data_IF_898781102523
#
_entry.id   IF_898781102523
#
_cell.length_a   1.000
_cell.length_b   1.000
_cell.length_c   1.000
_cell.angle_alpha   90.00
_cell.angle_beta   90.00
_cell.angle_gamma   90.00
#
_symmetry.space_group_name_H-M   'P 1'
#
loop_
_entity.id
_entity.type
_entity.pdbx_description
1 polymer ?
#
# COMPACT_ATOMS: atom_id res chain seq x y z
N UNK A 1 6.21 -22.33 30.11
CA UNK A 1 6.87 -22.79 29.58
C UNK A 1 5.86 -21.63 27.96
N UNK A 2 7.04 -20.59 27.66
CA UNK A 2 6.30 -19.49 26.81
C UNK A 2 6.63 -19.81 25.43
N UNK A 3 5.24 -19.46 25.27
CA UNK A 3 5.21 -19.08 23.60
C UNK A 3 6.56 -18.77 22.40
N UNK A 4 6.95 -20.01 21.63
CA UNK A 4 7.93 -19.68 20.60
C UNK A 4 7.84 -18.90 19.62
N UNK A 5 5.92 -19.13 19.60
CA UNK A 5 5.48 -19.23 17.80
C UNK A 5 5.22 -17.43 16.98
N UNK A 6 5.32 -16.34 18.40
CA UNK A 6 5.28 -15.18 18.24
C UNK A 6 6.56 -14.73 17.59
N UNK A 7 7.74 -15.13 17.39
CA UNK A 7 9.00 -14.42 17.05
C UNK A 7 9.31 -14.99 15.57
N UNK A 8 8.31 -16.02 15.37
CA UNK A 8 8.86 -16.93 13.56
C UNK A 8 7.83 -16.00 13.07
N UNK A 9 6.67 -15.57 13.32
CA UNK A 9 5.74 -14.39 12.76
C UNK A 9 6.41 -13.07 12.09
N UNK A 10 6.95 -12.74 13.29
CA UNK A 10 7.41 -11.12 13.45
C UNK A 10 9.04 -11.26 12.67
N UNK A 11 9.59 -12.08 12.50
CA UNK A 11 10.71 -12.44 11.84
C UNK A 11 10.58 -12.45 9.82
N UNK A 12 9.36 -13.30 9.73
CA UNK A 12 8.03 -13.16 8.84
C UNK A 12 8.25 -11.92 7.84
N UNK A 13 7.14 -11.56 8.60
CA UNK A 13 6.65 -10.15 8.35
C UNK A 13 7.70 -8.69 8.26
N UNK A 14 9.00 -9.28 8.98
CA UNK A 14 10.36 -8.29 8.50
C UNK A 14 11.17 -8.33 7.30
N UNK A 15 11.11 -9.69 6.96
CA UNK A 15 11.50 -10.06 5.96
C UNK A 15 10.96 -9.69 4.65
N UNK A 16 9.43 -9.60 4.91
CA UNK A 16 8.81 -9.28 3.52
C UNK A 16 8.46 -7.82 3.72
N UNK A 17 8.65 -7.10 4.61
CA UNK A 17 8.67 -5.43 4.56
C UNK A 17 9.82 -5.01 3.83
N UNK A 18 11.00 -5.87 4.41
CA UNK A 18 11.93 -5.31 3.58
C UNK A 18 12.34 -5.86 1.93
N UNK A 19 12.41 -6.77 1.71
CA UNK A 19 11.45 -7.34 0.13
C UNK A 19 10.88 -6.05 -0.46
N UNK A 20 9.53 -5.36 0.17
CA UNK A 20 8.69 -5.10 -0.55
C UNK A 20 9.62 -3.61 -0.32
N UNK A 21 10.55 -3.00 0.59
CA UNK A 21 10.98 -1.57 0.26
C UNK A 21 12.09 -1.69 -0.77
N UNK A 22 12.91 -2.87 -0.79
CA UNK A 22 13.82 -2.93 -1.80
C UNK A 22 13.29 -3.33 -3.23
N UNK A 23 12.13 -3.82 -2.96
CA UNK A 23 11.51 -3.72 -4.62
C UNK A 23 11.09 -2.05 -4.97
N UNK A 24 10.21 -1.70 -4.14
CA UNK A 24 9.45 -0.06 -4.41
C UNK A 24 11.54 0.42 -4.60
N UNK A 25 12.67 0.37 -4.49
CA UNK A 25 13.67 1.15 -4.72
C UNK A 25 14.20 0.90 -6.01
N UNK A 26 14.04 -0.47 -6.21
CA UNK A 26 14.84 -1.52 -7.44
C UNK A 26 14.11 -1.55 -8.68
N UNK A 27 12.52 -2.14 -8.24
CA UNK A 27 11.53 -2.30 -9.63
C UNK A 27 11.18 -0.84 -10.00
N UNK A 28 10.54 -0.03 -8.65
CA UNK A 28 9.90 0.90 -8.62
C UNK A 28 10.41 2.26 -9.28
N UNK A 29 12.16 1.96 -9.34
CA UNK A 29 12.80 2.97 -9.29
C UNK A 29 12.76 4.34 -8.31
N UNK A 30 12.39 4.40 -7.25
CA UNK A 30 11.58 5.37 -6.07
C UNK A 30 13.26 5.90 -5.54
N UNK A 31 13.55 6.99 -5.73
CA UNK A 31 14.48 7.46 -4.99
C UNK A 31 14.77 7.27 -3.32
N UNK A 32 15.45 7.07 -2.33
CA UNK A 32 15.78 7.07 -1.48
C UNK A 32 15.16 8.11 -0.55
N UNK A 33 13.69 7.86 0.45
CA UNK A 33 13.45 9.28 1.10
C UNK A 33 14.14 9.81 2.10
N UNK A 34 14.50 10.88 2.16
CA UNK A 34 14.55 11.99 3.39
C UNK A 34 13.73 11.67 4.55
N UNK A 35 12.45 11.52 4.08
CA UNK A 35 11.04 11.49 5.59
C UNK A 35 10.29 10.50 4.65
N UNK A 36 9.89 9.63 5.71
CA UNK A 36 8.14 9.23 5.77
C UNK A 36 6.92 9.52 6.30
N UNK A 37 5.99 9.94 5.62
CA UNK A 37 5.19 10.84 5.98
C UNK A 37 4.03 9.75 5.47
N UNK A 38 3.30 8.90 6.67
CA UNK A 38 2.54 8.63 6.84
C UNK A 38 1.14 9.20 7.47
N UNK A 39 -0.29 8.76 6.45
CA UNK A 39 -1.26 9.64 6.85
C UNK A 39 -2.51 8.76 6.63
N UNK A 40 -3.04 8.28 8.11
CA UNK A 40 -3.89 7.56 8.49
C UNK A 40 -5.21 8.11 8.28
N UNK A 41 -6.40 8.02 8.05
CA UNK A 41 -7.96 8.17 8.57
C UNK A 41 -8.93 7.30 8.27
N UNK A 42 -10.32 7.64 8.60
CA UNK A 42 -11.27 6.72 7.83
C UNK A 42 -11.67 6.01 6.64
N UNK A 43 -12.81 5.68 6.24
CA UNK A 43 -13.38 5.86 5.31
C UNK A 43 -14.38 7.20 4.88
N UNK A 44 -14.90 7.38 6.45
CA UNK A 44 -15.80 7.90 6.87
C UNK A 44 -15.71 9.75 6.09
N UNK A 45 -16.45 10.40 5.74
CA UNK A 45 -16.57 12.35 4.66
C UNK A 45 -15.59 12.42 5.48
N UNK A 46 -14.46 12.89 5.65
CA UNK A 46 -13.28 13.98 5.88
C UNK A 46 -14.10 15.00 5.12
N UNK A 47 -14.37 16.24 6.27
CA UNK A 47 -14.75 18.04 6.12
C UNK A 47 -14.02 18.76 6.88
N UNK A 48 -12.54 19.12 6.68
CA UNK A 48 -12.31 20.36 7.56
C UNK A 48 -13.53 21.44 7.05
N UNK A 49 -14.11 22.20 8.24
CA UNK A 49 -15.08 22.81 7.98
C UNK A 49 -14.81 24.30 6.90
N UNK A 50 -13.25 24.82 6.94
CA UNK A 50 -13.30 26.11 6.66
C UNK A 50 -12.51 26.09 5.69
N UNK A 51 -12.49 26.54 4.53
CA UNK A 51 -11.86 26.07 3.26
C UNK A 51 -10.29 26.66 3.29
N UNK A 52 -10.36 27.97 3.98
CA UNK A 52 -8.78 28.44 4.17
C UNK A 52 -7.85 27.36 4.81
N UNK A 53 -8.31 26.49 5.86
CA UNK A 53 -7.67 25.86 6.52
C UNK A 53 -7.54 24.49 6.00
N UNK A 54 -8.47 23.82 5.03
CA UNK A 54 -8.25 23.17 3.90
C UNK A 54 -7.22 23.32 2.88
N UNK A 55 -7.20 24.51 2.61
CA UNK A 55 -6.00 24.83 1.12
C UNK A 55 -5.23 24.89 2.02
N UNK A 56 -4.48 25.64 3.44
CA UNK A 56 -3.46 25.16 4.43
C UNK A 56 -2.92 24.23 4.24
N UNK A 57 -4.00 23.04 4.97
CA UNK A 57 -3.03 22.01 4.53
C UNK A 57 -2.63 21.07 3.91
N UNK A 58 -3.61 20.98 2.40
CA UNK A 58 -3.28 20.51 1.50
C UNK A 58 -1.89 21.04 0.61
N UNK A 59 -1.53 22.20 1.12
CA UNK A 59 -0.73 23.48 0.45
C UNK A 59 0.86 22.61 1.55
N UNK A 60 0.25 22.50 2.71
CA UNK A 60 1.78 22.35 3.31
C UNK A 60 2.03 20.77 3.56
N UNK A 61 1.12 19.90 3.26
CA UNK A 61 1.23 18.62 3.13
C UNK A 61 2.14 18.54 1.65
N UNK A 62 1.97 19.35 1.18
CA UNK A 62 2.79 19.18 -0.77
C UNK A 62 3.96 19.74 -0.29
N UNK A 63 4.09 20.80 0.14
CA UNK A 63 5.41 21.39 -0.01
C UNK A 63 6.70 20.56 1.03
N UNK A 64 5.87 20.09 1.96
CA UNK A 64 7.00 19.11 3.01
C UNK A 64 7.58 18.18 2.07
N UNK A 65 6.18 17.54 1.64
CA UNK A 65 7.01 16.25 1.00
C UNK A 65 7.87 16.58 -0.69
N UNK A 66 7.67 17.85 -0.77
CA UNK A 66 8.27 18.58 -2.09
C UNK A 66 10.04 18.99 -1.47
N UNK A 67 9.78 19.27 -0.32
CA UNK A 67 11.28 20.03 0.08
C UNK A 67 12.25 18.96 0.82
N UNK A 68 11.79 17.33 1.17
CA UNK A 68 12.50 16.71 1.98
C UNK A 68 12.42 15.16 1.02
N UNK A 69 11.86 15.05 -0.50
CA UNK A 69 12.01 14.06 -1.43
C UNK A 69 11.10 12.95 -0.72
N UNK A 70 9.55 13.25 -0.03
CA UNK A 70 9.05 11.84 0.89
C UNK A 70 8.33 11.14 0.27
N UNK A 71 8.52 10.14 0.68
CA UNK A 71 7.58 9.14 0.66
C UNK A 71 6.36 9.35 1.14
N UNK A 72 4.89 9.22 0.71
CA UNK A 72 3.66 9.34 1.38
C UNK A 72 2.86 7.93 1.36
N UNK A 73 2.89 7.25 2.24
CA UNK A 73 2.21 6.44 2.54
C UNK A 73 0.43 6.60 2.85
N UNK A 74 -0.61 5.85 2.39
CA UNK A 74 -1.62 6.19 2.59
C UNK A 74 -3.05 4.95 2.78
N UNK A 75 -3.69 5.14 2.67
CA UNK A 75 -4.80 3.83 2.59
C UNK A 75 -5.10 3.39 0.95
N UNK A 76 -4.10 4.23 -0.10
CA UNK A 76 -4.97 3.97 -1.23
C UNK A 76 -6.13 4.23 -1.72
N UNK A 77 -7.28 4.67 -0.82
CA UNK A 77 -8.39 4.88 -1.02
C UNK A 77 -9.43 6.18 -1.69
N UNK A 78 -10.25 6.39 -2.39
CA UNK A 78 -10.91 7.62 -3.22
C UNK A 78 -11.77 7.92 -2.01
N UNK A 79 -11.97 7.52 -0.66
CA UNK A 79 -12.80 8.01 0.23
C UNK A 79 -11.93 8.99 1.64
N UNK A 80 -13.02 9.79 2.47
CA UNK A 80 -12.24 9.94 3.79
C UNK A 80 -11.17 11.53 3.54
N UNK A 81 -9.98 10.68 3.96
CA UNK A 81 -8.80 12.12 4.13
C UNK A 81 -8.07 11.70 3.13
N UNK A 82 -8.22 10.74 2.58
CA UNK A 82 -7.10 10.01 1.27
C UNK A 82 -6.91 10.45 0.29
N UNK A 83 -9.03 10.63 -0.29
CA UNK A 83 -9.07 11.29 -1.48
C UNK A 83 -8.67 13.01 -1.06
N UNK A 84 -8.59 13.21 -0.09
CA UNK A 84 -8.35 14.80 0.20
C UNK A 84 -6.56 15.42 -0.12
N UNK A 85 -5.99 14.31 0.03
CA UNK A 85 -4.77 14.12 -0.60
C UNK A 85 -4.01 13.57 -1.47
N UNK A 86 -4.88 12.96 -2.50
CA UNK A 86 -5.09 12.60 -3.90
C UNK A 86 -5.22 14.03 -4.63
N UNK A 87 -6.40 14.43 -4.32
CA UNK A 87 -7.12 16.21 -4.97
C UNK A 87 -5.47 17.18 -4.41
N UNK A 88 -5.31 16.88 -3.56
CA UNK A 88 -3.65 18.15 -3.30
C UNK A 88 -2.48 17.50 -4.10
N UNK A 89 -2.17 16.65 -4.17
CA UNK A 89 -1.65 16.13 -5.61
C UNK A 89 -1.57 16.29 -6.58
N UNK A 90 -2.91 15.68 -6.89
CA UNK A 90 -3.45 16.21 -8.45
C UNK A 90 -3.58 18.08 -8.72
N UNK A 91 -4.08 18.82 -8.10
CA UNK A 91 -4.04 20.23 -7.99
C UNK A 91 -2.54 20.28 -8.19
N UNK A 92 -1.45 19.95 -7.49
CA UNK A 92 -0.08 20.15 -7.65
C UNK A 92 0.64 19.64 -9.27
N UNK A 93 0.25 18.56 -9.28
CA UNK A 93 0.70 17.78 -10.90
C UNK A 93 0.09 18.39 -12.19
N UNK A 94 -1.47 18.88 -11.85
CA UNK A 94 -1.98 20.31 -12.19
C UNK A 94 -0.92 21.60 -12.64
N UNK A 95 -0.51 21.73 -11.46
CA UNK A 95 0.54 23.70 -11.71
C UNK A 95 1.75 23.22 -11.85
N UNK A 96 2.62 22.21 -11.66
CA UNK A 96 3.84 21.66 -11.97
C UNK A 96 3.79 20.04 -12.33
N UNK A 97 3.52 19.46 -13.24
CA UNK A 97 3.70 18.21 -13.46
C UNK A 97 4.69 17.65 -13.56
N UNK A 98 6.27 18.20 -13.40
CA UNK A 98 7.91 17.65 -13.42
C UNK A 98 7.99 17.25 -11.84
N UNK A 99 7.53 18.38 -10.75
CA UNK A 99 7.89 18.29 -9.78
C UNK A 99 6.75 17.36 -8.85
N UNK A 100 5.36 16.95 -9.30
CA UNK A 100 4.64 16.86 -8.91
C UNK A 100 4.79 14.98 -9.51
N UNK A 101 5.15 14.85 -10.27
CA UNK A 101 5.49 13.31 -10.61
C UNK A 101 6.67 12.59 -10.21
N UNK A 102 7.60 13.44 -9.36
CA UNK A 102 8.52 12.83 -8.81
C UNK A 102 8.52 12.41 -6.89
N UNK A 103 7.43 12.56 -6.47
CA UNK A 103 6.34 12.17 -5.02
C UNK A 103 6.10 11.07 -4.82
N UNK A 104 6.81 9.86 -4.40
CA UNK A 104 6.12 8.95 -4.02
C UNK A 104 4.71 8.96 -3.34
N UNK A 105 3.41 9.39 -3.92
CA UNK A 105 2.48 8.89 -3.17
C UNK A 105 1.88 7.33 -3.51
N UNK A 106 1.76 6.79 -2.53
CA UNK A 106 1.57 5.12 -2.39
C UNK A 106 0.77 4.79 -1.29
N UNK A 107 -0.31 3.68 -2.43
CA UNK A 107 -1.48 2.95 -1.32
C UNK A 107 -1.01 2.06 -0.87
N UNK A 108 -0.96 1.71 0.56
CA UNK A 108 -1.07 0.47 0.95
C UNK A 108 -2.52 0.06 1.16
N UNK A 109 -3.22 -0.69 -0.18
CA UNK A 109 -4.36 -1.10 -0.07
C UNK A 109 -4.77 -2.48 0.29
N UNK A 110 -5.88 -3.00 0.99
CA UNK A 110 -6.66 -4.73 1.56
C UNK A 110 -7.23 -4.71 0.16
N UNK A 111 -6.61 -5.72 -0.77
CA UNK A 111 -7.00 -6.12 -2.11
C UNK A 111 -8.93 -7.06 -1.58
N UNK A 112 -9.23 -6.77 -0.97
CA UNK A 112 -10.41 -7.47 -0.40
C UNK A 112 -11.20 -6.52 -0.48
N UNK A 113 -10.99 -5.21 0.18
CA UNK A 113 -11.71 -4.01 0.33
C UNK A 113 -11.54 -3.25 -0.57
N UNK A 114 -11.00 -3.86 -2.07
CA UNK A 114 -10.68 -2.73 -3.31
C UNK A 114 -11.68 -3.47 -3.98
N UNK A 115 -12.67 -2.01 -4.75
CA UNK A 115 -13.83 -2.30 -5.95
C UNK A 115 -13.00 -2.95 -6.56
N UNK A 116 -13.67 -3.76 -7.89
CA UNK A 116 -14.05 -4.19 -8.98
C UNK A 116 -12.17 -4.57 -9.03
N UNK A 117 -11.57 -5.43 -7.97
CA UNK A 117 -9.93 -6.18 -7.83
C UNK A 117 -10.35 -6.99 -9.06
N UNK A 118 -11.24 -7.76 -8.71
CA UNK A 118 -10.92 -8.89 -9.87
C UNK A 118 -10.84 -8.45 -12.02
N UNK A 119 -11.08 -6.94 -12.11
CA UNK A 119 -10.87 -6.74 -13.13
C UNK A 119 -9.40 -6.21 -13.42
N UNK A 120 -8.42 -6.02 -12.17
CA UNK A 120 -6.95 -6.45 -12.23
C UNK A 120 -6.50 -7.28 -12.48
N UNK A 121 -7.10 -8.75 -12.71
CA UNK A 121 -6.77 -9.85 -12.68
C UNK A 121 -7.10 -10.77 -13.98
N UNK A 122 -8.02 -10.10 -14.70
CA UNK A 122 -7.94 -10.72 -15.75
C UNK A 122 -7.41 -10.58 -17.39
N UNK A 123 -6.48 -9.47 -17.30
CA UNK A 123 -5.62 -9.28 -18.17
C UNK A 123 -4.28 -10.27 -17.99
N UNK A 124 -4.14 -11.12 -16.65
CA UNK A 124 -3.17 -12.20 -16.58
C UNK A 124 -2.86 -13.71 -16.84
N UNK A 125 -3.87 -14.06 -18.17
CA UNK A 125 -3.70 -15.51 -18.46
C UNK A 125 -2.60 -15.98 -19.57
N UNK A 126 -1.85 -14.51 -19.99
CA UNK A 126 -0.59 -14.60 -20.85
C UNK A 126 0.28 -14.86 -20.49
N UNK A 127 0.97 -14.67 -18.54
CA UNK A 127 2.25 -15.19 -18.51
C UNK A 127 2.59 -16.06 -17.65
N UNK A 128 3.46 -16.77 -19.18
CA UNK A 128 4.44 -18.38 -18.49
C UNK A 128 5.27 -18.20 -17.52
N UNK A 129 5.52 -19.47 -17.17
CA UNK A 129 6.41 -19.67 -15.85
C UNK A 129 7.99 -19.09 -16.45
N UNK A 130 8.53 -18.62 -15.17
CA UNK A 130 10.28 -18.90 -15.31
C UNK A 130 10.91 -19.78 -14.06
N UNK A 131 11.67 -20.72 -15.30
CA UNK A 131 12.05 -21.74 -14.58
C UNK A 131 12.85 -21.30 -13.37
N UNK A 132 13.76 -20.14 -13.23
CA UNK A 132 14.51 -19.59 -12.16
C UNK A 132 13.94 -18.80 -11.05
N UNK A 133 12.65 -18.84 -10.84
CA UNK A 133 11.58 -18.39 -9.90
C UNK A 133 11.97 -18.78 -8.09
N UNK A 134 12.41 -19.74 -8.26
CA UNK A 134 12.27 -20.61 -6.79
C UNK A 134 12.52 -20.21 -5.25
N UNK A 135 12.26 -19.09 -5.24
CA UNK A 135 12.25 -18.78 -3.83
C UNK A 135 11.31 -17.41 -3.61
N UNK A 136 11.03 -16.90 -5.08
CA UNK A 136 10.16 -15.37 -5.00
C UNK A 136 8.77 -15.46 -5.49
N UNK A 137 8.30 -16.57 -6.20
CA UNK A 137 7.08 -16.52 -6.83
C UNK A 137 5.92 -16.97 -5.74
N UNK A 138 6.45 -17.62 -4.80
CA UNK A 138 5.77 -18.15 -3.77
C UNK A 138 4.94 -17.06 -2.61
N UNK A 139 5.79 -16.25 -2.66
CA UNK A 139 4.95 -15.05 -1.60
C UNK A 139 4.74 -13.87 -2.75
N UNK A 140 5.40 -13.19 -3.73
CA UNK A 140 4.69 -12.35 -4.27
C UNK A 140 4.71 -12.79 -5.65
N UNK A 141 3.00 -12.44 -6.40
CA UNK A 141 2.16 -12.65 -7.57
C UNK A 141 2.56 -10.98 -7.95
N UNK A 142 3.52 -10.92 -8.28
CA UNK A 142 4.03 -9.13 -9.00
C UNK A 142 3.10 -8.95 -10.74
N UNK A 143 1.60 -8.77 -10.62
CA UNK A 143 0.89 -8.16 -11.43
C UNK A 143 1.56 -7.26 -12.06
N UNK A 144 2.60 -7.39 -13.03
CA UNK A 144 3.57 -5.88 -13.60
C UNK A 144 2.15 -5.67 -15.09
N UNK A 145 1.81 -4.76 -14.86
CA UNK A 145 0.86 -3.92 -15.40
C UNK A 145 -0.77 -4.67 -16.10
N UNK A 146 -1.63 -3.77 -16.61
CA UNK A 146 -1.81 -2.27 -16.67
C UNK A 146 -2.05 -1.60 -15.35
N UNK A 147 -1.53 -0.86 -14.54
CA UNK A 147 -1.29 0.70 -15.21
C UNK A 147 0.51 0.98 -14.68
N UNK A 148 0.91 1.07 -15.81
CA UNK A 148 2.36 0.93 -16.30
C UNK A 148 3.70 1.15 -14.93
N UNK A 149 4.08 -0.51 -14.69
CA UNK A 149 4.81 -0.54 -13.55
C UNK A 149 4.18 0.41 -12.12
N UNK A 150 3.18 0.34 -11.88
CA UNK A 150 2.93 1.41 -10.70
C UNK A 150 2.01 0.58 -9.84
N UNK A 151 1.57 -0.86 -9.97
CA UNK A 151 1.10 -1.95 -8.99
C UNK A 151 1.36 -3.25 -8.67
N UNK A 152 1.94 -3.74 -7.28
CA UNK A 152 2.26 -4.69 -7.33
C UNK A 152 1.48 -5.58 -6.48
N UNK A 153 1.13 -6.71 -6.19
CA UNK A 153 0.02 -7.60 -5.00
C UNK A 153 1.23 -8.30 -4.61
N UNK A 154 0.92 -7.97 -3.17
CA UNK A 154 2.30 -8.66 -2.44
C UNK A 154 0.96 -10.12 -1.58
N UNK A 155 1.59 -11.26 -1.48
CA UNK A 155 0.76 -12.51 -1.14
C UNK A 155 1.49 -13.16 0.44
N UNK A 156 0.20 -12.79 1.42
CA UNK A 156 0.72 -12.83 2.31
C UNK A 156 0.46 -14.78 2.88
N UNK A 157 1.84 -15.25 3.26
CA UNK A 157 1.38 -16.77 4.11
C UNK A 157 0.66 -16.94 5.38
N UNK A 158 -0.14 -17.95 5.44
CA UNK A 158 -1.50 -18.22 6.38
C UNK A 158 -1.14 -17.65 7.79
N UNK A 159 -2.57 -17.65 8.80
CA UNK A 159 -3.69 -18.59 8.50
C UNK A 159 -5.42 -17.42 8.76
N UNK A 160 -6.13 -18.11 8.23
CA UNK A 160 -7.57 -18.55 8.97
C UNK A 160 -8.48 -17.46 9.21
N UNK A 161 -9.52 -17.11 8.04
CA UNK A 161 -10.82 -16.72 8.27
C UNK A 161 -11.45 -15.88 9.15
N UNK A 162 -11.87 -14.60 9.08
CA UNK A 162 -13.17 -14.43 7.73
C UNK A 162 -13.55 -12.97 7.31
N UNK A 163 -15.32 -12.63 7.15
CA UNK A 163 -15.60 -11.42 6.88
C UNK A 163 -15.33 -10.84 5.36
N UNK A 164 -16.17 -9.85 4.89
CA UNK A 164 -16.24 -9.19 3.75
C UNK A 164 -16.52 -7.95 3.61
N UNK A 165 -15.58 -7.02 4.06
CA UNK A 165 -15.54 -5.64 4.11
C UNK A 165 -16.16 -4.66 2.82
N UNK A 166 -16.91 -3.34 3.62
CA UNK A 166 -17.34 -2.58 2.63
C UNK A 166 -15.71 -2.26 1.57
N UNK A 167 -16.24 -2.12 0.26
CA UNK A 167 -15.03 -1.92 -0.81
C UNK A 167 -14.88 -0.81 -1.46
N UNK A 168 -14.05 0.19 -1.14
CA UNK A 168 -13.59 0.96 -1.59
C UNK A 168 -12.93 1.09 -2.84
N UNK A 169 -13.19 2.45 -3.44
CA UNK A 169 -12.27 2.39 -4.59
C UNK A 169 -10.75 2.81 -4.85
N UNK A 170 -10.07 2.73 -5.82
CA UNK A 170 -8.90 3.11 -5.83
C UNK A 170 -8.62 5.21 -6.28
N UNK A 171 -7.44 5.61 -5.77
CA UNK A 171 -7.60 6.80 -5.85
C UNK A 171 -6.29 6.96 -7.19
N UNK A 172 -7.19 7.67 -8.17
CA UNK A 172 -6.80 7.92 -9.59
C UNK A 172 -5.51 8.67 -9.36
N UNK A 173 -5.26 9.57 -7.90
CA UNK A 173 -3.99 10.39 -7.98
C UNK A 173 -2.88 9.78 -7.39
N UNK A 174 -3.06 7.91 -6.61
CA UNK A 174 -1.63 8.04 -6.19
C UNK A 174 -0.91 7.91 -7.48
N UNK A 175 0.18 7.81 -7.49
CA UNK A 175 1.34 7.22 -7.63
C UNK A 175 1.84 5.93 -8.04
N UNK A 176 1.59 4.53 -6.58
CA UNK A 176 2.17 3.63 -6.31
C UNK A 176 0.84 2.70 -6.10
N UNK A 177 0.77 1.69 -5.92
CA UNK A 177 -0.22 0.78 -5.13
C UNK A 177 0.76 -0.52 -4.87
N UNK A 178 0.50 -0.67 -3.37
CA UNK A 178 1.25 -1.83 -2.86
C UNK A 178 -0.38 -2.89 -2.59
N UNK A 179 -0.78 -3.98 -3.22
CA UNK A 179 -2.15 -4.55 -2.69
C UNK A 179 -1.65 -5.47 -1.97
N UNK A 180 -2.24 -5.97 -0.90
CA UNK A 180 -1.86 -6.83 -0.08
C UNK A 180 -3.34 -7.83 -0.02
N UNK A 181 -3.09 -9.18 -0.16
CA UNK A 181 -3.79 -9.95 -0.51
C UNK A 181 -3.11 -11.20 0.16
N UNK A 182 -4.23 -12.24 0.96
CA UNK A 182 -3.62 -13.50 1.55
C UNK A 182 -3.68 -14.55 0.30
N UNK A 183 -3.35 -15.67 1.03
CA UNK A 183 -3.05 -16.73 0.03
C UNK A 183 -4.82 -17.54 -0.26
N UNK A 184 -5.63 -16.91 0.23
CA UNK A 184 -7.15 -17.73 -0.15
C UNK A 184 -8.06 -16.92 -1.44
N UNK A 185 -8.15 -18.00 -2.35
CA UNK A 185 -9.27 -17.33 -3.58
C UNK A 185 -10.58 -16.78 -2.81
N UNK A 186 -11.67 -16.26 -3.49
CA UNK A 186 -12.95 -15.56 -3.64
C UNK A 186 -13.89 -16.79 -3.00
N UNK A 187 -13.57 -18.16 -3.31
CA UNK A 187 -14.80 -19.46 -3.09
C UNK A 187 -14.77 -19.79 -2.38
N UNK A 188 -13.84 -19.68 -1.15
CA UNK A 188 -14.22 -20.36 0.01
C UNK A 188 -15.29 -20.35 0.74
N UNK A 189 -16.11 -21.43 1.80
CA UNK A 189 -17.16 -21.01 2.18
C UNK A 189 -17.02 -20.48 3.57
N UNK A 190 -15.43 -20.69 3.80
CA UNK A 190 -14.76 -19.82 5.04
C UNK A 190 -14.85 -18.20 4.66
N UNK A 191 -16.08 -17.49 4.94
CA UNK A 191 -15.97 -15.78 4.65
C UNK A 191 -17.16 -15.09 5.89
N UNK A 192 -17.63 -16.15 6.78
CA UNK A 192 -18.99 -15.82 7.57
C UNK A 192 -18.32 -15.85 9.33
N UNK A 193 -17.68 -15.52 9.86
CA UNK A 193 -17.25 -15.13 11.25
C UNK A 193 -16.27 -14.05 11.72
N UNK A 194 -16.76 -12.74 12.43
CA UNK A 194 -16.18 -11.96 13.13
C UNK A 194 -14.47 -11.66 13.33
N UNK A 195 -14.10 -13.36 14.22
CA UNK A 195 -12.67 -13.32 14.82
C UNK A 195 -11.52 -13.02 13.54
N UNK A 196 -11.51 -13.29 12.44
CA UNK A 196 -10.51 -13.52 11.91
C UNK A 196 -10.73 -12.39 10.70
N UNK A 197 -11.93 -11.84 10.98
CA UNK A 197 -11.91 -10.11 10.19
C UNK A 197 -10.91 -9.45 10.56
N UNK A 198 -10.91 -9.25 12.17
CA UNK A 198 -9.84 -8.34 12.97
C UNK A 198 -8.41 -8.86 12.93
N UNK A 199 -8.02 -10.77 12.96
CA UNK A 199 -6.86 -11.46 12.66
C UNK A 199 -6.40 -10.23 11.03
N UNK A 200 -7.09 -10.61 9.75
CA UNK A 200 -6.62 -10.10 8.90
C UNK A 200 -6.39 -8.47 8.63
N UNK A 201 -6.73 -8.01 9.31
CA UNK A 201 -6.80 -6.33 9.60
C UNK A 201 -5.75 -6.45 10.27
N UNK A 202 -5.71 -6.87 11.23
CA UNK A 202 -4.30 -6.74 12.16
C UNK A 202 -3.17 -6.74 11.54
N UNK A 203 -3.47 -7.90 10.47
CA UNK A 203 -1.78 -8.46 9.34
C UNK A 203 -2.13 -7.47 8.77
N UNK A 204 -2.93 -6.95 7.77
CA UNK A 204 -2.26 -5.92 6.72
C UNK A 204 -1.79 -5.02 7.61
N UNK A 205 -2.53 -4.41 8.55
CA UNK A 205 -2.23 -3.38 9.42
C UNK A 205 -0.53 -3.33 10.14
N UNK A 206 -0.02 -4.70 10.47
CA UNK A 206 1.38 -5.08 10.86
C UNK A 206 2.08 -4.95 9.86
N UNK A 207 2.00 -5.63 8.43
CA UNK A 207 2.90 -5.64 7.24
C UNK A 207 2.92 -4.32 7.02
N UNK A 208 1.96 -3.50 7.06
CA UNK A 208 1.83 -2.17 6.76
C UNK A 208 2.95 -0.79 7.66
N UNK A 209 2.74 -1.15 9.35
CA UNK A 209 3.85 -1.19 9.99
C UNK A 209 5.16 -1.38 9.79
N UNK A 210 5.29 -2.45 9.31
CA UNK A 210 6.86 -2.97 9.12
C UNK A 210 7.82 -2.22 7.88
N UNK A 211 6.45 -2.63 6.92
CA UNK A 211 7.09 -1.48 5.52
C UNK A 211 7.46 0.00 5.81
N UNK A 212 6.74 0.68 6.68
CA UNK A 212 6.86 2.00 6.80
C UNK A 212 7.95 1.89 7.98
N UNK A 213 8.33 0.90 9.30
CA UNK A 213 9.47 0.83 9.63
C UNK A 213 10.77 1.04 8.31
N UNK A 214 10.74 -0.24 7.54
CA UNK A 214 12.17 -0.67 6.88
C UNK A 214 12.44 0.62 5.92
N UNK A 215 11.22 1.37 5.61
CA UNK A 215 10.97 2.58 4.72
C UNK A 215 11.93 3.82 5.67
N UNK A 216 11.30 3.93 6.98
CA UNK A 216 12.41 4.69 7.86
C UNK A 216 13.91 4.16 7.98
N UNK A 217 14.53 3.02 8.13
CA UNK A 217 15.81 2.51 8.37
C UNK A 217 16.81 2.78 6.81
N UNK A 218 16.04 2.64 5.79
CA UNK A 218 16.67 3.52 4.60
C UNK A 218 17.08 4.70 4.68
N UNK A 219 16.19 5.52 5.26
CA UNK A 219 16.22 6.95 5.58
C UNK A 219 17.38 6.99 6.10
N UNK A 220 17.23 6.63 7.11
CA UNK A 220 18.56 7.15 8.45
C UNK A 220 20.28 6.12 7.85
N UNK A 221 19.98 5.54 6.54
CA UNK A 221 21.19 4.86 6.18
C UNK A 221 21.95 5.34 4.93
N UNK A 222 20.98 6.47 4.71
CA UNK A 222 21.33 7.23 3.65
C UNK A 222 22.11 8.80 4.35
N UNK A 223 22.82 8.90 5.20
CA UNK A 223 23.63 9.75 5.84
C UNK A 223 24.83 9.36 6.66
#
# INVERSE_FOLDING_TARGET
MQDDTDNNSTMSLESQAAQIVDFMRNAWKLPVPELIISVTGGANAFKIPLPRIHQAFQQGLVKAAMTTSAWIFTSGTHVGVTKEIGNAFDKCRYRDSKVASTIPLIGIVNWYTTTDNKQLTQDSNDISQDPNSSSISDLVTIFNRPIKNRVCLYRLRKPLEKEKPETYPLDHNHTHFLMLQDEFGDDDIKWKNESGATYRANLILNLRAKIEEESRKITNQGQ
#
